data_IF_469569648097
#
_entry.id   IF_469569648097
#
_cell.length_a   1.000
_cell.length_b   1.000
_cell.length_c   1.000
_cell.angle_alpha   90.00
_cell.angle_beta   90.00
_cell.angle_gamma   90.00
#
_symmetry.space_group_name_H-M   'P 1'
#
loop_
_entity.id
_entity.type
_entity.pdbx_description
1 polymer ?
#
# COMPACT_ATOMS: atom_id res chain seq x y z
N UNK A 1 -21.28 -7.69 -42.59
CA UNK A 1 -21.34 -9.61 -41.57
C UNK A 1 -20.19 -9.20 -40.44
N UNK A 2 -20.98 -9.05 -39.38
CA UNK A 2 -20.04 -8.58 -37.77
C UNK A 2 -19.80 -9.83 -37.66
N UNK A 3 -18.75 -10.28 -36.78
CA UNK A 3 -17.97 -11.52 -35.61
C UNK A 3 -17.24 -9.89 -34.93
N UNK A 4 -18.15 -9.39 -34.21
CA UNK A 4 -18.03 -9.15 -32.53
C UNK A 4 -17.59 -10.26 -31.59
N UNK A 5 -16.16 -10.87 -31.27
CA UNK A 5 -15.86 -11.66 -30.38
C UNK A 5 -16.46 -10.61 -29.01
N UNK A 6 -17.57 -11.59 -28.56
CA UNK A 6 -18.01 -11.72 -27.14
C UNK A 6 -17.06 -12.32 -26.17
N UNK A 7 -16.27 -11.79 -25.37
CA UNK A 7 -15.16 -12.46 -24.16
C UNK A 7 -16.11 -12.61 -23.25
N UNK A 8 -16.76 -13.93 -23.48
CA UNK A 8 -17.92 -14.44 -22.19
C UNK A 8 -16.65 -14.29 -20.62
N UNK A 9 -16.91 -13.01 -20.17
CA UNK A 9 -16.10 -13.49 -18.52
C UNK A 9 -17.13 -14.80 -17.61
N UNK A 10 -16.63 -15.87 -17.81
CA UNK A 10 -17.00 -17.12 -16.99
C UNK A 10 -17.38 -16.80 -16.01
N UNK A 11 -18.73 -16.64 -15.61
CA UNK A 11 -19.17 -16.34 -13.72
C UNK A 11 -18.15 -17.37 -12.84
N UNK A 12 -17.55 -18.43 -13.67
CA UNK A 12 -16.75 -19.10 -12.26
C UNK A 12 -15.53 -18.59 -11.82
N UNK A 13 -14.94 -17.59 -12.23
CA UNK A 13 -13.69 -16.94 -11.96
C UNK A 13 -13.65 -16.15 -10.23
N UNK A 14 -15.05 -16.06 -10.06
CA UNK A 14 -15.22 -15.81 -8.65
C UNK A 14 -15.02 -16.58 -7.48
N UNK A 15 -14.61 -17.82 -8.12
CA UNK A 15 -14.34 -18.74 -6.95
C UNK A 15 -12.88 -19.21 -6.62
N UNK A 16 -12.13 -18.56 -7.80
CA UNK A 16 -10.51 -18.66 -7.04
C UNK A 16 -10.64 -18.17 -5.66
N UNK A 17 -10.08 -19.06 -4.81
CA UNK A 17 -9.07 -17.93 -3.54
C UNK A 17 -8.24 -17.12 -4.20
N UNK A 18 -8.79 -15.89 -3.62
CA UNK A 18 -7.83 -14.80 -4.35
C UNK A 18 -6.69 -14.95 -3.88
N UNK A 19 -5.81 -15.12 -4.51
CA UNK A 19 -4.14 -15.75 -3.93
C UNK A 19 -4.32 -14.85 -3.15
N UNK A 20 -3.51 -15.31 -2.04
CA UNK A 20 -3.11 -14.59 -0.80
C UNK A 20 -2.01 -13.80 -1.17
N UNK A 21 -1.83 -12.63 -1.79
CA UNK A 21 -0.67 -12.13 -2.29
C UNK A 21 0.01 -11.63 -0.72
N UNK A 22 0.46 -12.47 -0.37
CA UNK A 22 0.79 -12.30 0.78
C UNK A 22 1.55 -10.86 0.67
N UNK A 23 0.44 -10.15 2.00
CA UNK A 23 0.53 -9.14 2.05
C UNK A 23 1.90 -8.45 2.63
N UNK A 24 3.23 -7.78 1.58
CA UNK A 24 4.19 -7.19 2.17
C UNK A 24 3.94 -5.59 2.71
N UNK A 25 4.20 -5.93 4.47
CA UNK A 25 4.06 -4.68 5.31
C UNK A 25 5.44 -3.75 5.02
N UNK A 26 5.14 -2.52 4.41
CA UNK A 26 6.25 -1.77 4.39
C UNK A 26 7.32 -1.78 4.98
N UNK A 27 7.10 -2.12 6.45
CA UNK A 27 8.28 -2.38 7.74
C UNK A 27 9.06 -3.36 7.15
N UNK A 28 8.72 -4.06 5.63
CA UNK A 28 10.00 -5.62 5.64
C UNK A 28 11.23 -4.76 4.46
N UNK A 29 11.10 -3.19 3.98
CA UNK A 29 12.09 -2.18 3.66
C UNK A 29 12.56 -1.00 4.38
N UNK A 30 12.64 -1.20 5.51
CA UNK A 30 12.86 -0.07 6.32
C UNK A 30 14.16 0.04 5.94
N UNK A 31 14.92 1.71 6.30
CA UNK A 31 15.82 2.31 5.62
C UNK A 31 16.12 2.48 3.84
N UNK A 32 15.23 2.01 3.19
CA UNK A 32 15.10 2.16 1.72
C UNK A 32 14.27 3.08 1.25
N UNK A 33 15.05 3.93 -0.11
CA UNK A 33 14.70 4.81 -0.65
C UNK A 33 13.56 4.40 -1.73
N UNK A 34 12.37 5.09 -1.45
CA UNK A 34 10.94 4.66 -2.54
C UNK A 34 10.65 6.24 -2.80
N UNK A 35 9.95 5.53 -4.14
CA UNK A 35 9.65 6.68 -4.88
C UNK A 35 8.35 6.20 -5.41
N UNK A 36 6.81 6.94 -4.34
CA UNK A 36 5.90 6.28 -4.68
C UNK A 36 5.09 6.66 -5.90
N UNK A 37 4.52 5.44 -6.79
CA UNK A 37 3.91 5.95 -8.41
C UNK A 37 2.49 5.38 -7.75
N UNK A 38 1.66 4.76 -7.23
CA UNK A 38 0.38 4.74 -7.20
C UNK A 38 -0.04 4.29 -5.48
N UNK A 39 -1.11 4.67 -5.29
CA UNK A 39 -1.56 4.90 -4.04
C UNK A 39 -3.49 4.29 -4.03
N UNK A 40 -3.60 2.87 -2.96
CA UNK A 40 -4.60 2.27 -3.41
C UNK A 40 -5.23 1.92 -2.12
N UNK A 41 -6.86 1.61 -2.08
CA UNK A 41 -7.20 0.69 -1.17
C UNK A 41 -7.18 -0.06 -1.60
N UNK A 42 -7.46 -1.88 -1.20
CA UNK A 42 -7.45 -2.94 -1.22
C UNK A 42 -8.07 -3.43 0.02
N UNK A 43 -9.19 -4.21 -1.01
CA UNK A 43 -9.89 -4.88 0.56
C UNK A 43 -9.27 -6.45 0.27
N UNK A 44 -9.06 -7.20 1.51
CA UNK A 44 -8.40 -8.40 2.06
C UNK A 44 -8.82 -9.36 3.20
N UNK A 45 -8.48 -10.48 3.48
CA UNK A 45 -9.01 -10.93 4.91
C UNK A 45 -8.60 -10.30 5.72
N UNK A 46 -8.66 -9.97 6.80
CA UNK A 46 -8.21 -9.58 8.28
C UNK A 46 -7.37 -10.76 8.55
N UNK A 47 -6.30 -9.71 9.40
CA UNK A 47 -5.14 -10.08 9.92
C UNK A 47 -5.42 -10.56 11.72
N UNK A 48 -4.92 -11.43 12.82
CA UNK A 48 -5.53 -11.41 13.38
C UNK A 48 -5.21 -10.32 14.74
N UNK A 49 -3.98 -8.77 13.66
CA UNK A 49 -4.37 -8.43 14.71
C UNK A 49 -5.41 -6.75 13.99
N UNK A 50 -6.20 -7.43 13.28
CA UNK A 50 -7.34 -6.28 12.82
C UNK A 50 -8.25 -6.33 13.83
N UNK A 51 -8.82 -5.08 14.22
CA UNK A 51 -9.70 -4.43 14.96
C UNK A 51 -10.90 -4.81 14.63
N UNK A 52 -12.08 -5.50 15.51
CA UNK A 52 -13.26 -5.97 14.85
C UNK A 52 -14.07 -5.08 14.15
N UNK A 53 -13.66 -3.35 14.42
CA UNK A 53 -14.40 -2.30 14.00
C UNK A 53 -13.88 -2.07 12.62
N UNK A 54 -12.87 -2.79 12.19
CA UNK A 54 -12.28 -2.37 10.80
C UNK A 54 -12.63 -3.61 9.99
N UNK A 55 -13.06 -4.88 10.19
CA UNK A 55 -14.10 -5.54 9.62
C UNK A 55 -14.80 -5.38 9.13
N UNK A 56 -15.85 -5.07 8.13
CA UNK A 56 -17.14 -5.02 7.50
C UNK A 56 -17.63 -6.14 7.24
N UNK A 57 -19.38 -5.71 7.49
CA UNK A 57 -19.87 -7.06 7.26
C UNK A 57 -19.93 -8.61 6.19
N UNK A 58 -19.09 -8.04 5.48
CA UNK A 58 -18.29 -9.28 4.45
C UNK A 58 -17.46 -10.54 4.92
N UNK A 59 -16.71 -9.79 5.81
CA UNK A 59 -15.58 -10.25 6.63
C UNK A 59 -14.21 -9.84 6.15
N UNK A 60 -14.57 -8.66 5.13
CA UNK A 60 -13.08 -7.81 5.03
C UNK A 60 -12.73 -6.76 5.02
N UNK A 61 -11.48 -6.80 5.34
CA UNK A 61 -10.74 -5.07 5.91
C UNK A 61 -10.16 -4.58 5.02
N UNK A 62 -10.15 -3.21 4.87
CA UNK A 62 -9.83 -2.31 4.10
C UNK A 62 -7.83 -2.16 4.37
N UNK A 63 -7.13 -2.41 3.15
CA UNK A 63 -5.71 -2.52 3.40
C UNK A 63 -5.34 -0.97 2.44
N UNK A 64 -4.52 -0.02 3.02
CA UNK A 64 -3.76 0.97 2.34
C UNK A 64 -2.65 0.28 1.80
N UNK A 65 -2.56 0.79 0.37
CA UNK A 65 -1.62 0.00 -0.07
C UNK A 65 -0.52 1.11 -1.00
N UNK A 66 0.59 1.26 -1.21
CA UNK A 66 1.55 1.96 -2.30
C UNK A 66 1.99 0.99 -3.03
N UNK A 67 1.89 1.33 -4.03
CA UNK A 67 3.02 0.92 -5.19
C UNK A 67 4.34 2.02 -5.31
N UNK A 68 5.35 1.20 -5.58
CA UNK A 68 6.72 1.87 -5.80
C UNK A 68 7.59 1.75 -6.90
N UNK A 69 8.15 2.49 -7.25
CA UNK A 69 9.13 2.66 -9.00
C UNK A 69 10.11 1.49 -8.19
N UNK A 70 10.39 1.37 -7.46
CA UNK A 70 11.37 0.48 -7.23
C UNK A 70 11.03 -0.76 -6.96
N UNK A 71 11.55 -1.75 -6.92
CA UNK A 71 11.22 -3.32 -6.57
C UNK A 71 12.08 -3.88 -5.34
N UNK A 72 12.10 -4.42 -4.55
CA UNK A 72 12.66 -4.91 -3.64
C UNK A 72 12.80 -6.45 -3.53
N UNK A 73 13.88 -7.17 -3.51
CA UNK A 73 13.81 -8.75 -3.03
C UNK A 73 13.41 -8.76 -1.45
N UNK A 74 12.37 -9.30 -0.84
CA UNK A 74 11.82 -9.70 0.25
C UNK A 74 10.70 -11.03 0.44
N UNK A 75 12.32 -11.76 1.07
CA UNK A 75 11.92 -13.21 1.33
C UNK A 75 11.87 -14.18 0.04
N UNK A 76 12.82 -13.76 -1.16
CA UNK A 76 12.83 -13.73 -2.54
C UNK A 76 11.92 -14.15 -3.25
N UNK A 77 11.06 -12.58 -2.99
CA UNK A 77 10.25 -12.37 -4.11
C UNK A 77 10.58 -10.63 -4.44
N UNK A 78 10.35 -10.65 -5.64
CA UNK A 78 10.46 -9.08 -5.70
C UNK A 78 9.42 -8.34 -5.90
N UNK A 79 9.20 -7.57 -4.99
CA UNK A 79 8.04 -6.56 -4.81
C UNK A 79 8.02 -5.19 -4.41
N UNK A 80 6.95 -4.92 -5.39
CA UNK A 80 7.03 -3.32 -5.43
C UNK A 80 5.61 -2.88 -4.88
N UNK A 81 4.86 -3.29 -3.92
CA UNK A 81 3.69 -3.23 -3.11
C UNK A 81 3.68 -3.44 -2.05
N UNK A 82 2.96 -2.00 -1.25
CA UNK A 82 3.25 -2.75 0.29
C UNK A 82 2.25 -1.93 0.96
N UNK A 83 1.79 -2.80 1.82
CA UNK A 83 0.72 -2.31 2.75
C UNK A 83 1.51 -1.32 3.72
N UNK A 84 0.97 0.00 3.99
CA UNK A 84 0.89 0.84 4.21
C UNK A 84 0.54 0.90 6.05
N UNK A 85 0.82 1.87 6.77
CA UNK A 85 -0.20 2.21 8.31
C UNK A 85 -0.77 3.27 8.26
N UNK A 86 -2.22 3.97 9.24
CA UNK A 86 -2.40 5.06 8.85
C UNK A 86 -1.96 6.12 9.18
N UNK A 87 -0.93 6.08 9.73
CA UNK A 87 0.78 7.36 9.82
C UNK A 87 0.98 7.47 8.37
N UNK A 88 1.26 6.69 7.55
CA UNK A 88 2.39 6.74 6.10
C UNK A 88 0.84 7.18 5.44
N UNK A 89 -0.70 6.84 5.45
CA UNK A 89 -1.23 7.39 4.50
C UNK A 89 -1.77 8.64 4.81
N UNK A 90 -1.83 9.35 6.10
CA UNK A 90 -2.06 10.57 6.72
C UNK A 90 -0.86 11.42 5.91
N UNK A 91 0.60 11.10 5.98
CA UNK A 91 1.25 12.10 5.38
C UNK A 91 1.18 11.78 3.59
N UNK A 92 1.24 11.55 2.90
CA UNK A 92 0.40 10.87 1.58
C UNK A 92 -0.47 12.26 1.38
N UNK A 93 -1.46 11.97 2.12
CA UNK A 93 -2.77 12.69 2.09
C UNK A 93 -2.73 14.10 2.40
N UNK A 94 -1.73 14.52 3.16
CA UNK A 94 -1.32 15.99 3.28
C UNK A 94 -0.74 16.83 2.13
N UNK A 95 -0.44 15.98 1.09
CA UNK A 95 0.23 16.49 -0.54
C UNK A 95 -1.23 16.92 -1.13
N UNK A 96 -1.73 18.25 -0.99
CA UNK A 96 -2.96 18.76 -2.20
C UNK A 96 -2.48 18.37 -3.43
N UNK A 97 -4.22 17.64 -4.21
CA UNK A 97 -3.74 16.69 -5.32
C UNK A 97 -2.84 15.44 -5.55
N UNK A 98 -2.65 14.96 -4.44
CA UNK A 98 -2.03 13.71 -4.33
C UNK A 98 -2.41 12.81 -5.49
N UNK A 99 -4.44 12.40 -5.44
CA UNK A 99 -4.67 11.23 -6.29
C UNK A 99 -4.73 11.58 -7.77
N UNK A 100 -5.01 12.95 -7.73
CA UNK A 100 -4.75 13.63 -9.59
C UNK A 100 -3.36 13.61 -9.86
N UNK A 101 -2.49 13.98 -9.16
CA UNK A 101 -0.70 13.99 -9.90
C UNK A 101 -0.38 12.47 -9.48
N UNK A 102 -0.41 11.67 -9.15
CA UNK A 102 -0.55 10.04 -8.86
C UNK A 102 -1.17 9.51 -10.19
N UNK A 103 -2.21 10.04 -10.52
CA UNK A 103 -3.06 9.11 -11.67
C UNK A 103 -2.64 9.91 -13.05
N UNK A 104 -1.73 10.93 -12.80
CA UNK A 104 -1.23 11.83 -14.04
C UNK A 104 0.20 11.19 -13.73
N UNK A 105 0.96 9.93 -13.47
CA UNK A 105 1.79 9.40 -13.55
C UNK A 105 3.20 10.13 -13.32
N UNK A 106 2.61 11.25 -12.11
CA UNK A 106 3.99 11.86 -11.04
C UNK A 106 4.13 10.80 -10.25
N UNK A 107 5.22 11.07 -9.15
CA UNK A 107 5.99 10.25 -8.49
C UNK A 107 6.10 11.45 -7.24
N UNK A 108 5.61 10.73 -5.68
CA UNK A 108 5.94 11.21 -4.70
C UNK A 108 7.14 10.73 -3.59
N UNK A 109 7.92 11.48 -3.97
CA UNK A 109 9.24 11.12 -3.37
C UNK A 109 10.08 11.88 -4.03
N UNK A 110 11.57 11.82 -3.63
CA UNK A 110 12.22 10.27 -2.79
C UNK A 110 12.25 10.57 -1.67
N UNK A 111 11.55 9.32 -0.74
CA UNK A 111 11.11 9.31 0.85
C UNK A 111 11.90 8.15 1.44
N UNK A 112 12.56 8.11 2.31
CA UNK A 112 12.99 6.86 2.99
C UNK A 112 12.26 6.56 4.11
N UNK A 113 11.87 4.88 4.17
CA UNK A 113 11.01 4.30 4.71
C UNK A 113 11.86 4.32 6.26
N UNK A 114 11.40 4.42 7.12
CA UNK A 114 11.25 4.81 9.06
C UNK A 114 10.62 4.63 9.68
N UNK A 115 10.69 4.77 11.05
CA UNK A 115 9.94 4.83 12.60
C UNK A 115 10.33 6.26 12.93
N UNK A 116 9.72 6.99 13.26
CA UNK A 116 9.48 8.02 14.03
C UNK A 116 8.93 7.96 15.74
N UNK A 117 9.23 8.73 16.92
CA UNK A 117 8.63 8.21 17.88
C UNK A 117 7.52 9.64 18.09
N UNK A 118 6.25 8.88 18.65
CA UNK A 118 5.03 9.74 18.64
C UNK A 118 5.69 10.45 19.77
N UNK A 119 5.07 11.93 19.86
CA UNK A 119 5.51 12.78 21.18
C UNK A 119 4.00 12.83 21.75
N UNK A 120 3.46 11.99 21.91
CA UNK A 120 2.16 11.75 22.19
C UNK A 120 1.92 10.95 23.22
N UNK A 121 2.08 9.78 22.58
CA UNK A 121 2.44 8.67 23.10
C UNK A 121 3.60 7.62 23.89
N UNK A 122 4.88 8.24 23.62
CA UNK A 122 5.69 7.27 23.44
C UNK A 122 6.37 6.68 22.17
N UNK A 123 5.12 5.68 21.83
CA UNK A 123 5.50 4.96 20.82
C UNK A 123 5.96 4.99 19.43
N UNK A 124 6.91 4.28 18.78
CA UNK A 124 7.31 4.21 17.79
C UNK A 124 5.99 4.03 16.60
N UNK A 125 5.92 4.69 15.34
CA UNK A 125 5.46 4.71 14.10
C UNK A 125 5.94 4.92 12.83
N UNK A 126 5.44 3.69 11.79
CA UNK A 126 6.27 3.61 10.48
C UNK A 126 5.69 4.87 9.80
N UNK A 127 6.98 5.73 9.11
CA UNK A 127 6.72 6.65 8.72
C UNK A 127 7.61 7.09 7.24
N UNK A 128 7.00 8.02 6.47
CA UNK A 128 7.68 8.60 5.38
C UNK A 128 8.54 9.37 6.04
N UNK A 129 10.20 9.61 5.32
CA UNK A 129 11.25 10.35 5.91
C UNK A 129 11.47 11.16 5.02
N UNK A 130 11.44 12.32 4.52
CA UNK A 130 11.89 13.21 3.73
C UNK A 130 13.27 13.80 3.72
N UNK A 131 14.03 14.24 2.59
CA UNK A 131 15.32 14.57 2.19
C UNK A 131 15.34 16.10 3.60
N UNK A 132 16.03 15.75 4.36
CA UNK A 132 16.45 16.97 5.48
C UNK A 132 15.50 17.08 6.39
N UNK A 133 14.88 15.55 6.74
CA UNK A 133 14.35 15.31 8.18
C UNK A 133 15.69 14.57 8.74
N UNK A 134 15.74 14.42 10.13
CA UNK A 134 16.51 13.63 10.77
C UNK A 134 15.79 11.86 10.43
N UNK A 135 16.91 11.38 9.80
CA UNK A 135 17.04 10.26 10.16
C UNK A 135 16.85 9.58 8.52
N UNK A 136 16.69 10.48 7.58
CA UNK A 136 16.74 10.63 6.59
C UNK A 136 17.85 9.79 5.56
#
# INVERSE_FOLDING_TARGET
MNETTQTQINLGDYNKPQEQTKAVGIGKILGKIINIKDFRTNRGKPSPYTPKEAIGDDGLTDYNVIDTVETFDVNNQMVSSFFVTPAIVKQIQRVPNYQSELSAGKVFGPCKIGQKKSAKTNANYWCLLFPGEEGY
#
